data_IF_315402387224
#
_entry.id   IF_315402387224
#
_cell.length_a   1.000
_cell.length_b   1.000
_cell.length_c   1.000
_cell.angle_alpha   90.00
_cell.angle_beta   90.00
_cell.angle_gamma   90.00
#
_symmetry.space_group_name_H-M   'P 1'
#
loop_
_entity.id
_entity.type
_entity.pdbx_description
1 polymer ?
#
# COMPACT_ATOMS: atom_id res chain seq x y z
N UNK A 1 -40.74 26.31 -7.44
CA UNK A 1 -40.48 25.12 -8.36
C UNK A 1 -38.63 24.81 -9.18
N UNK A 2 -38.15 26.22 -9.02
CA UNK A 2 -36.95 26.00 -9.72
C UNK A 2 -35.63 25.37 -8.72
N UNK A 3 -35.85 25.93 -7.72
CA UNK A 3 -35.05 25.52 -6.37
C UNK A 3 -35.19 24.11 -6.31
N UNK A 4 -36.24 23.57 -5.88
CA UNK A 4 -36.37 22.02 -6.12
C UNK A 4 -36.07 20.90 -6.97
N UNK A 5 -36.18 21.45 -7.98
CA UNK A 5 -35.24 20.73 -9.11
C UNK A 5 -33.66 20.66 -8.96
N UNK A 6 -33.77 22.35 -8.81
CA UNK A 6 -31.60 22.26 -8.45
C UNK A 6 -31.14 21.09 -7.27
N UNK A 7 -32.10 21.07 -5.94
CA UNK A 7 -31.37 20.03 -5.23
C UNK A 7 -31.78 18.22 -5.76
N UNK A 8 -33.02 18.22 -6.44
CA UNK A 8 -33.11 16.57 -7.07
C UNK A 8 -32.27 16.54 -8.25
N UNK A 9 -31.66 17.23 -8.93
CA UNK A 9 -30.57 17.08 -9.54
C UNK A 9 -29.18 17.14 -8.79
N UNK A 10 -28.56 17.64 -8.32
CA UNK A 10 -27.22 17.47 -7.39
C UNK A 10 -27.57 16.08 -6.41
N UNK A 11 -28.64 15.67 -6.02
CA UNK A 11 -28.94 14.38 -5.37
C UNK A 11 -28.72 13.39 -6.54
N UNK A 12 -29.36 13.46 -7.78
CA UNK A 12 -28.82 12.66 -8.95
C UNK A 12 -28.31 12.09 -8.62
N UNK A 13 -26.89 13.57 -8.78
CA UNK A 13 -26.09 13.50 -9.66
C UNK A 13 -24.70 12.78 -8.55
N UNK A 14 -24.75 13.36 -7.41
CA UNK A 14 -24.20 12.60 -6.20
C UNK A 14 -24.31 11.17 -6.12
N UNK A 15 -25.83 10.34 -6.29
CA UNK A 15 -25.92 8.96 -6.30
C UNK A 15 -25.27 8.53 -7.57
N UNK A 16 -25.29 9.44 -8.80
CA UNK A 16 -24.71 8.39 -9.90
C UNK A 16 -23.37 8.60 -9.59
N UNK A 17 -22.47 9.37 -8.47
CA UNK A 17 -21.04 9.42 -8.57
C UNK A 17 -20.15 8.13 -7.61
N UNK A 18 -21.73 8.16 -6.40
CA UNK A 18 -21.38 6.96 -5.16
C UNK A 18 -21.38 5.92 -6.06
N UNK A 19 -22.37 5.48 -6.85
CA UNK A 19 -22.63 4.62 -7.32
C UNK A 19 -21.98 3.85 -8.16
N UNK A 20 -20.94 4.81 -9.19
CA UNK A 20 -20.51 4.60 -10.00
C UNK A 20 -18.54 4.56 -9.41
N UNK A 21 -18.51 5.41 -8.06
CA UNK A 21 -17.49 4.61 -7.19
C UNK A 21 -17.25 3.84 -6.96
N UNK A 22 -18.61 3.38 -6.39
CA UNK A 22 -18.87 1.70 -5.99
C UNK A 22 -18.49 0.45 -6.95
N UNK A 23 -19.31 0.76 -8.31
CA UNK A 23 -19.37 -0.15 -9.03
C UNK A 23 -17.73 -0.39 -9.85
N UNK A 24 -16.98 0.75 -9.56
CA UNK A 24 -15.82 0.80 -10.00
C UNK A 24 -14.64 0.15 -9.00
N UNK A 25 -15.20 0.21 -7.61
CA UNK A 25 -14.17 -0.73 -6.38
C UNK A 25 -14.41 -2.25 -6.31
N UNK A 26 -16.02 -2.72 -6.64
CA UNK A 26 -16.23 -4.10 -6.50
C UNK A 26 -15.19 -5.20 -7.71
N UNK A 27 -14.48 -4.32 -8.49
CA UNK A 27 -13.21 -5.37 -9.36
C UNK A 27 -12.12 -4.61 -9.80
N UNK A 28 -11.60 -3.71 -8.93
CA UNK A 28 -10.01 -3.38 -8.58
C UNK A 28 -9.33 -4.17 -7.89
N UNK A 29 -8.37 -4.58 -9.04
CA UNK A 29 -7.25 -5.60 -8.39
C UNK A 29 -6.66 -4.69 -7.70
N UNK A 30 -5.91 -5.98 -6.51
CA UNK A 30 -5.03 -5.15 -5.77
C UNK A 30 -3.69 -4.34 -6.14
N UNK A 31 -3.10 -3.44 -5.58
CA UNK A 31 -1.81 -2.94 -5.67
C UNK A 31 -0.80 -4.15 -5.12
N UNK A 32 0.52 -4.28 -5.76
CA UNK A 32 1.45 -4.87 -5.27
C UNK A 32 2.63 -4.32 -5.22
N UNK A 33 2.81 -3.97 -4.03
CA UNK A 33 4.24 -2.79 -3.74
C UNK A 33 5.31 -3.41 -3.29
N UNK A 34 6.20 -3.40 -4.29
CA UNK A 34 7.74 -4.37 -3.44
C UNK A 34 8.52 -2.83 -2.86
N UNK A 35 8.67 -3.20 -1.88
CA UNK A 35 9.79 -2.02 -1.34
C UNK A 35 10.79 -2.86 -1.02
N UNK A 36 12.45 -2.27 -1.33
CA UNK A 36 13.44 -2.97 -1.43
C UNK A 36 14.53 -1.72 -0.37
N UNK A 37 14.94 -3.12 0.42
CA UNK A 37 15.80 -1.89 1.56
C UNK A 37 16.87 -2.66 1.64
N UNK A 38 17.73 -1.81 2.94
CA UNK A 38 18.94 -2.29 2.89
C UNK A 38 19.43 -1.81 4.81
N UNK A 39 19.34 -2.64 5.40
CA UNK A 39 19.59 -2.62 6.87
C UNK A 39 20.74 -1.84 7.11
N UNK A 40 20.75 -0.67 8.30
CA UNK A 40 22.15 -0.11 7.59
C UNK A 40 22.55 -0.08 9.20
N UNK A 41 23.87 0.08 9.35
CA UNK A 41 24.60 -0.42 10.72
C UNK A 41 23.61 0.40 12.45
N UNK A 42 23.10 1.29 12.21
CA UNK A 42 22.27 1.37 13.09
C UNK A 42 21.56 0.08 13.70
N UNK A 43 20.67 -0.64 13.16
CA UNK A 43 20.03 -1.55 12.86
C UNK A 43 20.48 -2.78 13.42
N UNK A 44 21.98 -2.56 12.43
CA UNK A 44 22.68 -4.24 12.95
C UNK A 44 23.73 -4.39 14.45
N UNK A 45 23.77 -3.06 14.40
CA UNK A 45 23.79 -2.84 16.10
C UNK A 45 23.63 -3.24 17.49
N UNK A 46 22.14 -3.28 17.14
CA UNK A 46 21.25 -3.94 17.86
C UNK A 46 21.33 -5.32 17.93
N UNK A 47 21.11 -5.69 18.97
CA UNK A 47 21.23 -7.22 19.74
C UNK A 47 19.61 -8.13 19.36
N UNK A 48 19.06 -9.16 19.54
CA UNK A 48 17.94 -9.98 18.99
C UNK A 48 17.01 -9.76 19.77
N UNK A 49 17.31 -9.37 21.47
CA UNK A 49 16.27 -9.10 22.27
C UNK A 49 15.24 -7.57 21.65
N UNK A 50 16.78 -6.79 21.46
CA UNK A 50 16.44 -5.25 21.12
C UNK A 50 15.79 -4.67 20.10
N UNK A 51 16.17 -5.95 19.06
CA UNK A 51 14.93 -6.08 17.68
C UNK A 51 13.75 -6.34 17.91
N UNK A 52 13.70 -7.32 18.35
CA UNK A 52 12.55 -8.42 19.02
C UNK A 52 11.52 -7.07 19.91
N UNK A 53 11.84 -6.11 20.59
CA UNK A 53 11.33 -5.42 21.19
C UNK A 53 11.23 -4.47 20.37
N UNK A 54 11.80 -3.89 19.24
CA UNK A 54 11.29 -2.30 18.50
C UNK A 54 10.06 -3.09 17.53
N UNK A 55 10.17 -4.40 16.88
CA UNK A 55 8.95 -5.24 15.99
C UNK A 55 7.51 -5.16 17.01
N UNK A 56 7.51 -5.82 18.14
CA UNK A 56 6.65 -5.83 19.11
C UNK A 56 6.20 -4.95 18.79
N UNK A 57 6.62 -3.67 19.90
CA UNK A 57 6.20 -2.23 20.35
C UNK A 57 5.88 -1.18 19.67
N UNK A 58 7.02 -1.30 18.24
CA UNK A 58 7.00 -0.01 17.12
C UNK A 58 6.05 -0.56 16.11
N UNK A 59 6.48 -1.60 15.65
CA UNK A 59 5.78 -1.89 14.05
C UNK A 59 4.90 -3.17 14.00
N UNK A 60 4.51 -3.60 14.71
CA UNK A 60 3.55 -4.63 15.28
C UNK A 60 2.31 -3.81 15.60
N UNK A 61 2.28 -2.33 16.30
CA UNK A 61 0.88 -2.02 16.28
C UNK A 61 0.54 -1.02 14.98
N UNK A 62 1.49 -0.58 14.35
CA UNK A 62 1.49 -0.37 12.54
C UNK A 62 0.59 -0.89 12.08
N UNK A 63 1.07 -2.15 11.60
CA UNK A 63 0.75 -3.62 10.81
C UNK A 63 -0.73 -3.64 11.13
N UNK A 64 -1.04 -4.01 12.54
CA UNK A 64 -2.23 -4.08 13.16
C UNK A 64 -3.50 -3.08 12.68
N UNK A 65 -3.34 -1.91 12.66
CA UNK A 65 -4.16 -1.09 12.45
C UNK A 65 -4.70 -0.51 10.92
N UNK A 66 -3.46 -1.00 10.07
CA UNK A 66 -3.38 -0.44 8.64
C UNK A 66 -3.74 -2.33 8.23
N UNK A 67 -4.32 -3.22 8.71
CA UNK A 67 -4.57 -4.74 8.69
C UNK A 67 -5.96 -4.78 7.80
N UNK A 68 -6.52 -3.80 7.87
CA UNK A 68 -8.27 -4.05 7.37
C UNK A 68 -7.79 -4.25 5.34
N UNK A 69 -7.16 -3.23 5.20
CA UNK A 69 -6.49 -3.23 3.65
C UNK A 69 -5.49 -3.54 2.80
N UNK A 70 -4.28 -3.70 4.05
CA UNK A 70 -3.01 -3.56 4.25
C UNK A 70 -2.28 -4.92 4.19
N UNK A 71 -2.03 -5.80 3.31
CA UNK A 71 -1.32 -6.84 3.65
C UNK A 71 0.32 -6.65 3.54
N UNK A 72 1.47 -6.99 4.01
CA UNK A 72 2.52 -6.94 4.73
C UNK A 72 3.12 -8.44 4.46
N UNK A 73 4.58 -8.44 3.58
CA UNK A 73 5.00 -10.14 4.06
C UNK A 73 6.69 -9.36 3.84
N UNK A 74 7.00 -9.75 4.82
CA UNK A 74 8.78 -9.32 4.47
C UNK A 74 9.88 -10.16 4.49
N UNK A 75 11.06 -10.51 3.61
CA UNK A 75 12.04 -11.68 3.30
C UNK A 75 12.95 -10.77 3.26
N UNK A 76 13.91 -11.78 3.87
CA UNK A 76 15.28 -11.64 3.51
C UNK A 76 16.26 -11.86 2.33
N UNK A 77 17.09 -11.62 2.28
CA UNK A 77 17.83 -11.22 1.04
C UNK A 77 19.64 -11.06 0.95
N UNK A 78 19.57 -11.24 1.98
CA UNK A 78 21.36 -10.24 2.64
C UNK A 78 22.32 -11.59 2.22
N UNK A 79 22.12 -12.75 2.14
CA UNK A 79 22.70 -13.43 1.86
C UNK A 79 22.97 -14.05 0.65
N UNK A 80 21.45 -13.90 -0.29
CA UNK A 80 21.14 -13.73 -1.89
C UNK A 80 21.44 -12.28 -2.73
N UNK A 81 21.82 -11.35 -2.51
CA UNK A 81 21.27 -10.41 -3.25
C UNK A 81 22.63 -9.11 -2.48
N UNK A 82 23.40 -8.86 -3.41
CA UNK A 82 24.62 -7.67 -2.51
C UNK A 82 23.75 -6.27 -2.61
N UNK A 83 23.19 -5.89 -3.01
CA UNK A 83 22.42 -4.64 -3.25
C UNK A 83 21.51 -4.28 -2.33
N UNK A 84 20.29 -5.22 -1.95
CA UNK A 84 19.19 -5.44 -1.05
C UNK A 84 19.12 -6.43 -0.33
N UNK A 85 19.27 -5.69 1.23
CA UNK A 85 19.28 -7.16 2.20
C UNK A 85 17.99 -7.32 2.42
N UNK A 86 17.00 -6.71 2.43
CA UNK A 86 15.66 -7.16 2.70
C UNK A 86 14.94 -6.73 2.02
N UNK A 87 13.38 -7.29 1.38
CA UNK A 87 12.47 -6.50 0.76
C UNK A 87 10.95 -6.69 1.66
N UNK A 88 10.35 -5.74 1.09
CA UNK A 88 8.61 -6.21 1.39
C UNK A 88 7.66 -5.95 0.60
N UNK A 89 6.91 -6.89 0.19
CA UNK A 89 5.88 -7.02 -0.62
C UNK A 89 4.69 -6.75 0.45
N UNK A 90 3.75 -5.32 -0.12
CA UNK A 90 2.56 -4.90 0.45
C UNK A 90 1.69 -4.99 -0.78
N UNK A 91 0.55 -6.17 -0.12
CA UNK A 91 -0.91 -6.19 -1.08
C UNK A 91 -1.66 -4.73 -0.68
N UNK A 92 -2.53 -4.20 -1.17
CA UNK A 92 -3.50 -3.49 -0.88
C UNK A 92 -4.44 -3.10 -1.68
N UNK A 93 -6.18 -2.97 -1.01
CA UNK A 93 -6.67 -2.40 -2.40
C UNK A 93 -7.59 -1.15 -1.91
N UNK A 94 -6.65 -0.19 -1.05
CA UNK A 94 -6.54 1.25 -0.56
C UNK A 94 -5.26 2.27 -0.40
N UNK A 95 -5.09 2.61 -1.26
CA UNK A 95 -3.76 3.39 -1.49
C UNK A 95 -3.58 4.29 -0.29
N UNK A 96 -4.43 4.90 0.23
CA UNK A 96 -4.72 5.70 1.67
C UNK A 96 -4.57 4.98 2.60
N UNK A 97 -4.74 3.81 2.96
CA UNK A 97 -3.97 3.21 3.66
C UNK A 97 -2.98 2.81 3.76
N UNK A 98 -2.27 2.03 2.79
CA UNK A 98 -0.76 1.90 2.27
C UNK A 98 0.10 3.65 2.74
N UNK A 99 -0.33 4.49 2.34
CA UNK A 99 -0.01 5.71 2.03
C UNK A 99 -0.05 6.19 4.09
N UNK A 100 -0.99 5.79 5.03
CA UNK A 100 -0.75 5.96 6.38
C UNK A 100 0.13 4.82 6.62
N UNK A 101 0.52 3.58 6.28
CA UNK A 101 1.47 2.28 6.85
C UNK A 101 2.70 3.09 6.74
N UNK A 102 2.94 3.73 5.68
CA UNK A 102 4.25 4.68 5.11
C UNK A 102 4.73 5.63 5.82
N UNK A 103 3.64 6.60 6.35
CA UNK A 103 3.74 7.72 7.10
C UNK A 103 4.28 7.54 8.57
N UNK A 104 3.30 6.54 8.91
CA UNK A 104 3.71 5.28 10.19
C UNK A 104 4.76 4.99 10.41
N UNK A 105 5.29 4.32 9.51
CA UNK A 105 6.98 3.99 9.35
C UNK A 105 7.75 5.07 9.52
N UNK A 106 7.47 5.61 8.83
CA UNK A 106 8.28 7.40 9.00
C UNK A 106 8.41 8.13 9.96
N UNK A 107 7.79 7.89 11.06
CA UNK A 107 7.57 8.22 12.33
C UNK A 107 8.67 7.69 13.35
N UNK A 108 9.21 6.44 12.75
CA UNK A 108 9.88 5.26 13.71
C UNK A 108 11.03 5.61 13.51
N UNK A 109 12.04 4.46 13.85
CA UNK A 109 13.16 4.60 13.72
C UNK A 109 14.07 4.05 12.43
N UNK A 110 12.72 3.19 11.50
CA UNK A 110 12.67 2.14 10.64
C UNK A 110 12.91 3.83 9.40
N UNK A 111 12.79 5.22 9.39
CA UNK A 111 12.92 6.31 8.62
C UNK A 111 13.81 7.10 9.48
N UNK A 112 13.07 7.94 10.87
CA UNK A 112 14.00 8.83 11.21
C UNK A 112 15.36 8.83 11.89
N UNK A 113 15.60 7.68 12.08
CA UNK A 113 17.36 7.34 12.80
C UNK A 113 17.75 6.09 12.24
N UNK A 114 17.75 5.64 10.42
CA UNK A 114 17.01 4.67 10.29
C UNK A 114 17.68 3.51 10.34
N UNK A 115 16.77 2.25 10.80
CA UNK A 115 17.32 0.96 10.74
C UNK A 115 17.15 0.85 9.19
N UNK A 116 16.47 1.01 8.28
CA UNK A 116 16.65 1.05 6.74
C UNK A 116 16.58 2.01 6.03
N UNK A 117 17.26 2.13 5.06
CA UNK A 117 17.58 2.31 4.07
C UNK A 117 16.72 1.78 2.88
N UNK A 118 15.53 2.88 2.43
CA UNK A 118 14.40 2.27 1.22
C UNK A 118 15.63 2.60 -0.08
N UNK A 119 15.37 1.67 -0.60
CA UNK A 119 16.18 1.46 -2.09
C UNK A 119 15.45 1.53 -3.38
N UNK A 120 14.39 1.39 -3.48
CA UNK A 120 13.40 1.32 -4.36
C UNK A 120 11.96 1.41 -3.67
N UNK A 121 10.78 1.65 -4.50
CA UNK A 121 9.55 1.07 -4.16
C UNK A 121 9.18 1.38 -6.25
N UNK A 122 8.47 -0.32 -5.78
CA UNK A 122 7.73 -0.58 -7.21
C UNK A 122 6.78 -0.99 -7.16
N UNK A 123 5.40 -0.34 -7.90
CA UNK A 123 4.14 -0.26 -7.71
C UNK A 123 3.55 -0.90 -8.85
N UNK A 124 2.70 -2.43 -9.04
CA UNK A 124 1.88 -2.77 -9.64
C UNK A 124 0.48 -3.10 -9.60
N UNK A 125 0.08 -3.66 -10.29
CA UNK A 125 -1.55 -4.35 -10.31
C UNK A 125 -1.97 -5.60 -11.36
N UNK A 126 -1.87 -6.74 -10.83
CA UNK A 126 -1.62 -8.37 -11.41
C UNK A 126 -2.65 -8.22 -12.65
N UNK A 127 -1.88 -8.82 -13.44
CA UNK A 127 -2.54 -8.42 -14.90
C UNK A 127 -3.41 -7.92 -15.83
N UNK A 128 -3.40 -6.30 -15.27
CA UNK A 128 -3.92 -5.17 -15.70
C UNK A 128 -3.93 -5.46 -17.46
N UNK A 129 -3.21 -5.44 -18.11
CA UNK A 129 -3.23 -5.58 -19.26
C UNK A 129 -4.25 -6.39 -20.49
N UNK A 130 -5.11 -7.35 -19.18
CA UNK A 130 -6.27 -8.25 -19.53
C UNK A 130 -7.35 -7.40 -19.49
N UNK A 131 -7.47 -6.50 -17.97
CA UNK A 131 -8.60 -5.49 -18.01
C UNK A 131 -8.89 -4.73 -19.13
N UNK A 132 -7.76 -4.04 -19.77
CA UNK A 132 -7.32 -3.35 -20.78
C UNK A 132 -7.86 -4.33 -21.80
N UNK A 133 -7.52 -5.26 -22.33
CA UNK A 133 -7.94 -5.99 -23.44
C UNK A 133 -9.56 -6.24 -23.72
N UNK A 134 -10.39 -6.55 -22.50
CA UNK A 134 -11.58 -6.57 -22.24
C UNK A 134 -11.95 -5.14 -22.90
N UNK A 135 -11.82 -4.09 -22.32
CA UNK A 135 -12.31 -3.03 -22.68
C UNK A 135 -12.22 -2.92 -23.72
N UNK A 136 -10.90 -2.89 -24.60
CA UNK A 136 -10.73 -2.75 -26.34
C UNK A 136 -11.56 -3.57 -26.57
N UNK A 137 -11.92 -4.94 -26.60
CA UNK A 137 -12.67 -5.91 -27.30
C UNK A 137 -14.30 -5.16 -26.93
N UNK A 138 -14.75 -4.30 -26.39
CA UNK A 138 -15.98 -4.01 -26.42
C UNK A 138 -16.63 -2.55 -26.57
N UNK A 139 -15.13 -2.23 -27.28
CA UNK A 139 -15.26 -0.81 -27.97
C UNK A 139 -14.77 -0.87 -29.81
N UNK A 140 -15.06 -1.98 -29.88
CA UNK A 140 -14.59 -2.35 -31.41
C UNK A 140 -16.27 -3.11 -31.58
N UNK A 141 -17.33 -3.26 -30.95
CA UNK A 141 -18.49 -3.90 -30.97
C UNK A 141 -19.35 -2.57 -30.82
#
# INVERSE_FOLDING_TARGET
>A
MKKIILILLVALSLNAHAQKKHNNMENQKPYTILVLMNATPQWLTLNRDERSDFVEKELTPIFVRVSKTVTVQLFDSEYFHASVSDFMIVSTTDLDDYKLFIELLRDTKVYGAPYFEIKDIIVGQENLFEDFNERFKKEKQ
#
